data_IF_937386398721
#
_entry.id   IF_937386398721
#
_cell.length_a   1.000
_cell.length_b   1.000
_cell.length_c   1.000
_cell.angle_alpha   90.00
_cell.angle_beta   90.00
_cell.angle_gamma   90.00
#
_symmetry.space_group_name_H-M   'P 1'
#
loop_
_entity.id
_entity.type
_entity.pdbx_description
1 polymer ?
#
# COMPACT_ATOMS: atom_id res chain seq x y z
N UNK A 1 35.73 -25.42 -18.20
CA UNK A 1 35.60 -24.25 -17.20
C UNK A 1 34.80 -24.77 -16.83
N UNK A 2 35.37 -24.78 -15.10
CA UNK A 2 34.36 -24.96 -13.82
C UNK A 2 33.66 -23.71 -13.60
N UNK A 3 32.23 -23.81 -13.85
CA UNK A 3 31.35 -22.66 -12.53
C UNK A 3 31.17 -23.13 -11.24
N UNK A 4 31.05 -22.62 -10.48
CA UNK A 4 30.49 -22.15 -9.11
C UNK A 4 29.22 -21.48 -9.54
N UNK A 5 27.87 -22.80 -8.96
CA UNK A 5 26.94 -22.33 -9.06
C UNK A 5 26.24 -22.54 -7.02
N UNK A 6 25.52 -21.22 -7.05
CA UNK A 6 25.62 -20.95 -5.66
C UNK A 6 23.82 -20.72 -5.54
N UNK A 7 23.41 -21.48 -4.46
CA UNK A 7 21.78 -21.31 -4.51
C UNK A 7 21.61 -20.25 -2.72
N UNK A 8 20.97 -19.30 -2.84
CA UNK A 8 20.44 -18.50 -1.60
C UNK A 8 18.94 -18.57 -1.46
N UNK A 9 18.45 -19.01 0.00
CA UNK A 9 17.24 -19.32 0.10
C UNK A 9 16.92 -18.20 0.94
N UNK A 10 15.74 -17.19 1.04
CA UNK A 10 14.96 -16.76 2.27
C UNK A 10 14.48 -17.00 3.36
N UNK A 11 14.48 -16.91 4.75
CA UNK A 11 13.62 -16.90 5.51
C UNK A 11 11.71 -17.01 5.08
N UNK A 12 11.01 -17.63 5.18
CA UNK A 12 9.67 -17.41 5.35
C UNK A 12 9.20 -15.75 5.52
N UNK A 13 8.27 -15.30 5.01
CA UNK A 13 8.48 -13.52 5.23
C UNK A 13 6.84 -13.04 4.19
N UNK A 14 6.50 -12.36 4.56
CA UNK A 14 5.00 -11.17 3.35
C UNK A 14 5.10 -9.89 3.41
N UNK A 15 5.59 -9.87 1.78
CA UNK A 15 6.10 -10.04 1.44
C UNK A 15 6.96 -10.90 0.97
N UNK A 16 7.35 -11.87 -0.01
CA UNK A 16 8.59 -12.29 -0.32
C UNK A 16 9.50 -11.43 -0.70
N UNK A 17 10.89 -11.76 -0.32
CA UNK A 17 12.25 -10.94 0.14
C UNK A 17 12.43 -10.65 -1.44
N UNK A 18 13.25 -9.57 -1.66
CA UNK A 18 13.84 -9.68 -2.63
C UNK A 18 14.97 -9.44 -2.57
N UNK A 19 15.56 -10.75 -3.72
CA UNK A 19 17.49 -11.15 -3.18
C UNK A 19 18.36 -10.47 -4.15
N UNK A 20 19.54 -9.97 -3.72
CA UNK A 20 20.32 -9.26 -4.10
C UNK A 20 21.83 -10.32 -3.81
N UNK A 21 23.02 -10.16 -5.10
CA UNK A 21 23.85 -10.73 -4.85
C UNK A 21 25.02 -10.01 -4.86
N UNK A 22 26.28 -10.05 -4.53
CA UNK A 22 27.86 -9.47 -4.28
C UNK A 22 28.82 -10.04 -4.50
N UNK A 23 29.33 -9.83 -5.26
CA UNK A 23 30.48 -10.56 -5.70
C UNK A 23 31.81 -9.77 -5.56
N UNK A 24 32.50 -10.17 -4.63
CA UNK A 24 33.16 -9.27 -3.90
C UNK A 24 32.89 -7.67 -3.71
N UNK A 25 32.23 -7.40 -3.19
CA UNK A 25 30.78 -6.27 -2.66
C UNK A 25 30.59 -5.55 -4.15
N UNK A 26 31.14 -6.11 -5.05
CA UNK A 26 29.90 -5.39 -6.42
C UNK A 26 28.79 -6.08 -6.10
N UNK A 27 27.59 -5.23 -6.44
CA UNK A 27 26.60 -5.70 -6.71
C UNK A 27 26.13 -6.64 -8.23
N UNK A 28 25.52 -7.21 -8.10
CA UNK A 28 25.24 -8.01 -9.69
C UNK A 28 24.30 -7.06 -9.94
N UNK A 29 24.28 -7.31 -11.99
CA UNK A 29 22.88 -6.75 -12.46
C UNK A 29 21.61 -7.24 -12.21
N UNK A 30 20.92 -6.45 -11.08
CA UNK A 30 19.22 -6.99 -10.73
C UNK A 30 18.26 -7.72 -11.59
N UNK A 31 18.94 -7.03 -12.68
CA UNK A 31 17.95 -7.50 -13.81
C UNK A 31 17.81 -9.26 -14.05
N UNK A 32 19.07 -9.29 -14.62
CA UNK A 32 19.54 -10.90 -14.28
C UNK A 32 19.17 -11.95 -13.10
N UNK A 33 19.58 -11.28 -11.64
CA UNK A 33 19.25 -11.54 -10.76
C UNK A 33 17.77 -11.98 -10.26
N UNK A 34 17.12 -11.14 -10.93
CA UNK A 34 15.02 -11.16 -10.79
C UNK A 34 14.65 -11.89 -11.43
N UNK A 35 15.32 -12.37 -12.80
CA UNK A 35 14.67 -13.24 -13.83
C UNK A 35 14.69 -14.86 -13.07
N UNK A 36 15.85 -14.85 -12.39
CA UNK A 36 16.37 -16.40 -11.55
C UNK A 36 15.82 -16.66 -10.43
N UNK A 37 14.92 -15.11 -9.93
CA UNK A 37 14.35 -15.64 -8.81
C UNK A 37 13.19 -16.27 -8.47
N UNK A 38 13.06 -16.97 -8.39
CA UNK A 38 11.55 -18.05 -7.66
C UNK A 38 11.21 -17.51 -6.26
N UNK A 39 9.77 -17.11 -6.21
CA UNK A 39 9.17 -17.51 -4.57
C UNK A 39 8.47 -18.64 -4.94
N UNK A 40 8.27 -19.08 -3.55
CA UNK A 40 7.54 -20.30 -3.14
C UNK A 40 6.32 -19.87 -2.04
N UNK A 41 5.51 -20.34 -2.26
CA UNK A 41 4.28 -20.21 -0.93
C UNK A 41 4.17 -21.29 -0.41
N UNK A 42 4.64 -21.01 0.72
CA UNK A 42 4.13 -22.70 1.69
C UNK A 42 2.72 -22.68 2.37
N UNK A 43 2.21 -23.49 3.21
CA UNK A 43 0.85 -23.74 3.68
C UNK A 43 0.48 -22.75 4.77
N UNK A 44 1.15 -21.99 5.31
CA UNK A 44 1.19 -21.24 6.33
C UNK A 44 0.58 -19.77 5.59
N UNK A 45 1.11 -19.59 4.19
CA UNK A 45 0.60 -18.50 3.61
C UNK A 45 1.56 -17.36 4.04
N UNK A 46 2.88 -17.91 4.53
CA UNK A 46 4.01 -17.47 3.83
C UNK A 46 4.66 -17.23 2.67
N UNK A 47 5.92 -16.41 2.07
CA UNK A 47 6.41 -16.37 0.84
C UNK A 47 7.96 -16.77 1.50
N UNK A 48 8.86 -17.73 0.52
CA UNK A 48 10.16 -17.63 0.68
C UNK A 48 10.72 -16.97 -0.66
N UNK A 49 11.95 -16.84 -1.38
CA UNK A 49 12.20 -16.25 -2.66
C UNK A 49 13.47 -17.01 -2.55
N UNK A 50 13.82 -17.61 -3.76
CA UNK A 50 15.31 -18.75 -3.60
C UNK A 50 16.10 -17.88 -5.07
N UNK A 51 16.91 -17.59 -5.26
CA UNK A 51 17.79 -17.30 -6.40
C UNK A 51 19.04 -17.97 -6.70
N UNK A 52 19.73 -18.18 -7.99
CA UNK A 52 21.26 -19.13 -8.23
C UNK A 52 21.48 -18.31 -8.59
N UNK A 53 23.69 -18.06 -8.48
CA UNK A 53 24.04 -17.60 -9.05
C UNK A 53 25.26 -18.69 -9.94
N UNK A 54 25.38 -18.66 -11.14
CA UNK A 54 26.70 -19.43 -11.67
C UNK A 54 28.04 -18.02 -11.80
N UNK A 55 29.12 -18.54 -11.64
CA UNK A 55 30.30 -17.68 -11.91
C UNK A 55 31.47 -18.59 -12.52
N UNK A 56 31.75 -18.06 -13.59
CA UNK A 56 32.79 -18.80 -13.68
C UNK A 56 34.41 -19.11 -13.03
N UNK A 57 34.77 -20.25 -12.49
CA UNK A 57 36.04 -20.62 -11.79
C UNK A 57 37.17 -20.61 -12.84
N UNK A 58 37.49 -19.16 -13.50
CA UNK A 58 38.85 -19.58 -14.19
C UNK A 58 39.79 -19.05 -13.29
N UNK A 59 40.87 -20.20 -13.93
CA UNK A 59 42.05 -20.60 -12.87
C UNK A 59 43.03 -19.59 -12.59
N UNK A 60 42.70 -18.27 -13.92
CA UNK A 60 43.95 -17.46 -14.30
C UNK A 60 43.62 -15.86 -13.81
N UNK A 61 42.22 -16.25 -12.88
CA UNK A 61 41.71 -14.79 -12.13
C UNK A 61 41.08 -14.69 -10.96
N UNK A 62 41.43 -15.74 -10.23
CA UNK A 62 41.64 -15.48 -8.58
C UNK A 62 42.01 -14.48 -8.23
N UNK A 63 41.73 -13.19 -8.07
CA UNK A 63 42.45 -12.17 -7.57
C UNK A 63 43.10 -12.79 -6.22
N UNK A 64 44.53 -12.53 -5.89
CA UNK A 64 45.04 -12.56 -4.87
C UNK A 64 43.82 -13.02 -3.42
N UNK A 65 43.53 -13.86 -3.26
CA UNK A 65 42.34 -13.84 -2.03
C UNK A 65 41.35 -14.66 -2.27
N UNK A 66 40.60 -14.81 -1.15
CA UNK A 66 39.40 -15.53 -1.48
C UNK A 66 38.37 -14.34 -2.49
N UNK A 67 37.36 -15.49 -3.05
CA UNK A 67 35.93 -14.84 -3.67
C UNK A 67 34.62 -14.89 -2.47
N UNK A 68 34.70 -13.71 -2.64
CA UNK A 68 33.26 -13.30 -1.22
C UNK A 68 32.20 -12.96 -1.93
N UNK A 69 31.27 -13.59 -1.95
CA UNK A 69 30.10 -14.05 -2.08
C UNK A 69 29.38 -13.38 -1.10
N UNK A 70 28.09 -12.48 -1.34
CA UNK A 70 27.02 -12.02 0.05
C UNK A 70 25.59 -12.22 -1.15
N UNK A 71 24.59 -12.92 -0.61
CA UNK A 71 23.59 -12.83 -0.61
C UNK A 71 22.35 -11.76 0.32
N UNK A 72 21.97 -10.73 -0.22
CA UNK A 72 21.06 -9.75 0.91
C UNK A 72 19.33 -9.91 0.52
N UNK A 73 18.85 -9.89 1.49
CA UNK A 73 17.35 -10.28 1.50
C UNK A 73 16.67 -9.09 2.09
N UNK A 74 15.96 -8.37 1.23
CA UNK A 74 15.67 -7.54 1.58
C UNK A 74 14.01 -7.26 1.22
N UNK A 75 13.22 -7.08 2.50
CA UNK A 75 11.70 -6.94 2.25
C UNK A 75 10.96 -5.61 2.54
N UNK A 76 10.11 -5.36 1.38
CA UNK A 76 9.53 -3.65 1.11
C UNK A 76 8.59 -3.79 2.23
N UNK A 77 8.72 -2.58 2.98
CA UNK A 77 7.29 -2.25 4.13
C UNK A 77 5.89 -1.95 3.45
N UNK A 78 5.26 -2.58 3.77
CA UNK A 78 3.52 -2.81 3.27
C UNK A 78 3.16 -1.83 4.64
N UNK A 79 2.58 -0.81 4.43
CA UNK A 79 2.00 -0.62 5.26
C UNK A 79 0.29 -0.74 5.01
N UNK A 80 0.36 -1.16 6.33
CA UNK A 80 -1.79 -2.32 6.02
C UNK A 80 -2.57 -1.21 6.77
N UNK A 81 -3.92 -0.52 5.88
CA UNK A 81 -4.56 0.44 6.66
C UNK A 81 -6.17 -0.46 6.84
N UNK A 82 -6.22 -0.56 8.31
CA UNK A 82 -7.20 -1.18 8.85
C UNK A 82 -8.37 -0.14 8.84
N UNK A 83 -9.63 0.28 7.48
CA UNK A 83 -10.85 0.90 8.05
C UNK A 83 -11.78 0.27 9.18
N UNK A 84 -12.47 0.36 10.07
CA UNK A 84 -13.18 -0.22 11.26
C UNK A 84 -14.15 1.17 10.45
N UNK A 85 -15.52 0.48 10.22
CA UNK A 85 -17.11 1.13 9.85
C UNK A 85 -17.98 0.63 10.99
N UNK A 86 -18.02 1.96 11.78
CA UNK A 86 -18.96 1.61 12.68
C UNK A 86 -20.18 1.75 12.20
N UNK A 87 -21.12 0.58 12.09
CA UNK A 87 -22.66 0.98 11.83
C UNK A 87 -23.01 1.45 13.26
N UNK A 88 -23.47 2.77 13.69
CA UNK A 88 -24.57 3.31 14.82
C UNK A 88 -25.86 3.14 14.17
N UNK A 89 -26.61 1.65 14.34
CA UNK A 89 -28.15 1.87 13.98
C UNK A 89 -29.09 2.65 15.36
N UNK A 90 -29.14 4.07 14.41
CA UNK A 90 -29.82 5.08 15.24
C UNK A 90 -31.26 4.84 15.25
N UNK A 91 -31.73 4.32 16.22
CA UNK A 91 -33.55 3.97 15.56
C UNK A 91 -34.25 5.24 15.09
N UNK A 92 -35.11 5.34 14.34
CA UNK A 92 -35.84 6.45 13.47
C UNK A 92 -37.04 6.68 14.56
N UNK A 93 -36.72 8.51 14.92
CA UNK A 93 -37.71 8.90 15.77
C UNK A 93 -39.06 8.93 15.47
N UNK A 94 -40.32 8.08 15.45
CA UNK A 94 -41.24 8.31 15.33
C UNK A 94 -42.25 9.51 15.29
N UNK A 95 -42.45 10.34 14.01
CA UNK A 95 -43.22 11.57 14.01
C UNK A 95 -44.58 11.19 14.07
N UNK A 96 -45.02 11.49 15.65
CA UNK A 96 -46.40 12.15 15.67
C UNK A 96 -46.63 12.96 14.99
N UNK A 97 -47.66 12.76 14.12
CA UNK A 97 -48.49 13.82 13.27
C UNK A 97 -49.19 14.27 14.28
N UNK A 98 -49.04 15.45 15.08
CA UNK A 98 -49.78 16.52 15.94
C UNK A 98 -50.56 16.81 14.60
N UNK A 99 -52.06 17.10 14.72
CA UNK A 99 -52.68 17.75 13.86
C UNK A 99 -53.48 18.97 14.45
N UNK A 100 -52.35 20.20 14.08
CA UNK A 100 -52.83 21.42 14.68
C UNK A 100 -53.90 21.90 14.30
N UNK A 101 -55.29 21.87 14.88
CA UNK A 101 -55.97 22.75 14.66
C UNK A 101 -55.78 23.88 14.10
N UNK A 102 -55.87 24.80 12.90
CA UNK A 102 -55.81 25.70 12.95
C UNK A 102 -57.74 26.64 12.90
N UNK A 103 -57.61 27.02 14.23
CA UNK A 103 -58.47 28.39 14.23
C UNK A 103 -58.30 29.39 13.54
N UNK A 104 -58.74 30.35 12.62
CA UNK A 104 -58.86 31.64 12.62
C UNK A 104 -58.27 32.76 12.75
N UNK A 105 -57.16 33.11 12.05
CA UNK A 105 -56.37 34.40 12.26
C UNK A 105 -55.67 35.45 11.15
N UNK A 106 -56.74 36.28 10.66
CA UNK A 106 -56.82 37.65 9.64
C UNK A 106 -55.81 37.69 9.03
N UNK A 107 -56.00 38.49 7.55
CA UNK A 107 -54.84 38.69 7.06
C UNK A 107 -54.52 39.93 7.38
N UNK A 108 -52.87 39.88 7.18
CA UNK A 108 -52.10 40.85 6.67
C UNK A 108 -51.09 40.80 5.82
N UNK A 109 -51.11 41.70 4.70
CA UNK A 109 -50.91 41.85 3.71
C UNK A 109 -50.27 43.26 3.40
N UNK A 110 -49.14 43.75 3.84
CA UNK A 110 -48.88 45.24 3.80
C UNK A 110 -47.71 45.35 2.89
N UNK A 111 -48.01 45.59 1.53
CA UNK A 111 -47.61 45.48 0.15
C UNK A 111 -46.52 46.92 -0.33
N UNK A 112 -46.58 47.46 1.11
CA UNK A 112 -46.16 49.33 1.59
C UNK A 112 -44.43 49.19 1.57
N UNK A 113 -43.85 48.41 2.60
CA UNK A 113 -42.89 48.05 2.98
C UNK A 113 -41.76 47.58 2.34
N UNK A 114 -42.10 47.18 1.42
CA UNK A 114 -40.93 46.21 0.67
C UNK A 114 -40.59 47.29 -0.65
N UNK A 115 -41.11 48.17 -0.81
CA UNK A 115 -40.95 48.44 -1.90
C UNK A 115 -40.20 50.00 -1.69
N UNK A 116 -40.10 50.56 0.00
CA UNK A 116 -39.33 51.62 0.38
C UNK A 116 -37.24 50.95 0.60
N UNK A 117 -37.28 49.74 1.02
CA UNK A 117 -36.24 49.39 1.35
C UNK A 117 -35.04 49.13 0.10
N UNK A 118 -35.86 48.76 -1.19
CA UNK A 118 -34.77 48.58 -2.67
C UNK A 118 -34.80 50.26 -2.86
N UNK A 119 -35.06 51.08 -2.70
CA UNK A 119 -34.99 52.01 -3.03
C UNK A 119 -33.73 52.88 -2.19
N UNK A 120 -33.33 52.30 -0.75
CA UNK A 120 -32.43 53.18 -0.12
C UNK A 120 -30.89 52.61 -0.22
N UNK A 121 -31.19 51.07 -0.64
CA UNK A 121 -29.84 50.83 -0.80
C UNK A 121 -29.22 50.75 -1.96
N UNK A 122 -29.76 51.05 -3.65
CA UNK A 122 -29.30 51.74 -4.23
C UNK A 122 -29.45 53.15 -5.06
N UNK A 123 -29.07 53.76 -3.91
CA UNK A 123 -29.14 55.76 -4.16
C UNK A 123 -27.91 55.97 -3.35
#
# INVERSE_FOLDING_TARGET
>A
IDNLTVRCSSAKSKPAANLSWYVNDVLMDSATIRDTQEVIRHPDQLESSSSSISIPLTSHHLPPGDIRLTCAASIANVVTSVSEELFINRPMPEKVLELKNIGPVSPQFDLLMGMLVIWILFA
#
